data_IF_078598333559
#
_entry.id   IF_078598333559
#
_cell.length_a   1.000
_cell.length_b   1.000
_cell.length_c   1.000
_cell.angle_alpha   90.00
_cell.angle_beta   90.00
_cell.angle_gamma   90.00
#
_symmetry.space_group_name_H-M   'P 1'
#
loop_
_entity.id
_entity.type
_entity.pdbx_description
1 polymer ?
#
# COMPACT_ATOMS: atom_id res chain seq x y z
N UNK A 1 7.04 4.64 19.40
CA UNK A 1 7.06 4.14 18.26
C UNK A 1 6.99 4.31 17.03
N UNK A 2 6.66 3.93 15.57
CA UNK A 2 6.86 4.19 14.59
C UNK A 2 7.84 4.90 14.11
N UNK A 3 9.03 5.38 14.67
CA UNK A 3 10.30 6.52 14.58
C UNK A 3 10.78 6.34 13.04
N UNK A 4 10.44 4.52 12.95
CA UNK A 4 11.53 4.57 11.51
C UNK A 4 10.44 4.93 10.16
N UNK A 5 9.36 5.25 10.68
CA UNK A 5 8.45 5.91 9.44
C UNK A 5 8.45 7.46 9.75
N UNK A 6 8.82 8.28 8.40
CA UNK A 6 8.79 9.60 8.46
C UNK A 6 7.67 9.81 8.30
N UNK A 7 6.91 9.76 7.42
CA UNK A 7 5.61 10.54 6.80
C UNK A 7 4.68 8.68 6.50
N UNK A 8 3.16 9.22 6.60
CA UNK A 8 2.26 8.21 6.10
C UNK A 8 1.03 9.24 5.58
N UNK A 9 1.38 8.65 4.29
CA UNK A 9 -0.24 9.30 4.11
C UNK A 9 -1.31 7.80 3.48
N UNK A 10 -2.57 7.98 3.61
CA UNK A 10 -3.69 7.72 3.21
C UNK A 10 -4.14 8.28 2.08
N UNK A 11 -4.96 7.32 1.33
CA UNK A 11 -5.49 7.64 0.26
C UNK A 11 -7.38 7.43 0.49
N UNK A 12 -8.10 8.74 0.53
CA UNK A 12 -9.28 8.38 0.85
C UNK A 12 -10.07 9.19 -0.21
N UNK A 13 -11.23 9.15 -0.99
CA UNK A 13 -12.16 9.82 -1.81
C UNK A 13 -12.77 10.83 -0.62
N UNK A 14 -13.13 12.20 -1.44
CA UNK A 14 -13.82 13.25 -0.34
C UNK A 14 -15.27 12.41 0.20
N UNK A 15 -15.96 11.98 -0.90
CA UNK A 15 -17.04 11.67 -0.19
C UNK A 15 -17.61 10.68 0.42
N UNK A 16 -16.07 10.02 0.93
CA UNK A 16 -16.01 8.67 1.80
C UNK A 16 -15.74 9.03 2.90
N UNK A 17 -16.64 10.00 4.16
CA UNK A 17 -16.44 10.64 5.05
C UNK A 17 -16.46 9.22 6.32
N UNK A 18 -16.81 8.22 5.90
CA UNK A 18 -17.51 7.20 7.01
C UNK A 18 -15.86 6.14 6.38
N UNK A 19 -15.00 6.15 5.87
CA UNK A 19 -13.94 5.37 5.69
C UNK A 19 -12.43 6.41 6.42
N UNK A 20 -13.14 7.36 6.10
CA UNK A 20 -11.96 8.44 6.58
C UNK A 20 -11.54 8.97 8.09
N UNK A 21 -13.33 8.88 8.97
CA UNK A 21 -13.28 8.59 10.18
C UNK A 21 -12.79 7.73 10.50
N UNK A 22 -12.58 5.97 9.92
CA UNK A 22 -12.43 5.41 10.90
C UNK A 22 -10.76 4.90 10.28
N UNK A 23 -10.39 5.47 9.21
CA UNK A 23 -8.79 5.65 8.61
C UNK A 23 -8.08 6.36 9.59
N UNK A 24 -8.58 7.84 10.24
CA UNK A 24 -8.38 8.14 11.41
C UNK A 24 -7.84 7.75 12.45
N UNK A 25 -8.92 6.95 12.93
CA UNK A 25 -8.78 6.22 14.02
C UNK A 25 -7.42 4.91 14.49
N UNK A 26 -7.38 4.52 13.09
CA UNK A 26 -6.55 3.15 12.90
C UNK A 26 -5.33 3.91 12.64
N UNK A 27 -4.99 4.82 11.97
CA UNK A 27 -3.66 5.26 11.95
C UNK A 27 -3.44 6.45 12.61
N UNK A 28 -3.77 6.30 13.79
CA UNK A 28 -3.90 7.37 15.37
C UNK A 28 -2.64 7.21 15.86
N UNK A 29 -1.98 5.64 16.16
CA UNK A 29 -0.83 5.45 16.33
C UNK A 29 0.27 6.04 15.70
N UNK A 30 0.38 6.42 14.81
CA UNK A 30 1.50 7.19 13.87
C UNK A 30 1.27 8.88 14.52
N UNK A 31 0.11 9.42 15.30
CA UNK A 31 0.28 10.58 15.44
C UNK A 31 0.56 11.76 14.53
N UNK A 32 1.46 12.25 14.93
CA UNK A 32 1.81 13.72 13.69
C UNK A 32 2.27 13.42 12.25
N UNK A 33 2.19 12.35 12.02
CA UNK A 33 3.08 11.53 10.95
C UNK A 33 1.95 11.48 9.61
N UNK A 34 0.84 11.39 10.09
CA UNK A 34 -0.19 11.13 9.31
C UNK A 34 -1.18 12.07 8.84
N UNK A 35 -0.61 12.05 7.07
CA UNK A 35 -1.43 13.34 6.18
C UNK A 35 -2.47 12.00 5.48
N UNK A 36 -3.58 12.81 5.02
CA UNK A 36 -4.87 12.76 4.18
C UNK A 36 -4.65 13.00 2.83
N UNK A 37 -4.78 12.28 1.77
CA UNK A 37 -4.48 12.59 0.80
C UNK A 37 -5.99 12.43 0.34
N UNK A 38 -6.66 13.50 -0.40
CA UNK A 38 -7.74 13.04 -1.35
C UNK A 38 -7.61 12.48 -2.99
N UNK A 39 -8.57 11.30 -2.58
CA UNK A 39 -7.90 10.47 -3.95
C UNK A 39 -8.88 10.85 -5.28
N UNK A 40 -7.96 11.05 -6.38
CA UNK A 40 -7.65 11.03 -7.27
C UNK A 40 -9.35 10.22 -8.02
N UNK A 41 -10.54 10.88 -7.98
CA UNK A 41 -11.67 10.33 -8.75
C UNK A 41 -11.69 10.08 -10.44
N UNK A 42 -11.55 8.93 -10.60
CA UNK A 42 -11.82 8.58 -12.07
C UNK A 42 -12.88 7.68 -12.40
N UNK A 43 -13.60 7.71 -13.89
CA UNK A 43 -14.20 6.26 -14.06
C UNK A 43 -13.53 5.32 -15.47
N UNK A 44 -12.65 4.59 -15.40
CA UNK A 44 -13.38 3.05 -13.90
C UNK A 44 -12.23 3.81 -12.78
N UNK A 45 -12.60 3.37 -11.79
CA UNK A 45 -12.04 3.76 -10.79
C UNK A 45 -10.74 3.49 -10.32
N UNK A 46 -10.46 2.24 -10.43
CA UNK A 46 -8.85 1.83 -10.77
C UNK A 46 -8.00 2.18 -11.56
N UNK A 47 -8.38 3.51 -12.19
CA UNK A 47 -7.53 4.74 -13.09
C UNK A 47 -6.83 5.40 -11.89
N UNK A 48 -8.03 6.01 -11.05
CA UNK A 48 -8.25 6.60 -10.21
C UNK A 48 -6.78 6.53 -8.68
N UNK A 49 -7.27 5.36 -8.66
CA UNK A 49 -6.33 4.28 -7.77
C UNK A 49 -4.94 4.37 -8.43
N UNK A 50 -4.77 4.11 -9.33
CA UNK A 50 -3.25 4.48 -9.97
C UNK A 50 -2.89 5.94 -9.95
N UNK A 51 -3.52 6.76 -10.44
CA UNK A 51 -2.63 8.09 -10.07
C UNK A 51 -2.93 8.41 -8.96
N UNK A 52 -3.72 8.13 -7.95
CA UNK A 52 -3.48 8.55 -6.72
C UNK A 52 -2.20 8.08 -6.07
N UNK A 53 -1.74 6.90 -6.91
CA UNK A 53 -0.46 5.52 -5.84
C UNK A 53 0.67 7.14 -6.07
N UNK A 54 0.62 7.32 -7.84
CA UNK A 54 1.62 8.39 -8.36
C UNK A 54 0.85 9.23 -7.55
N UNK A 55 0.45 10.58 -7.16
CA UNK A 55 0.56 11.52 -6.70
C UNK A 55 1.24 11.68 -5.55
N UNK A 56 0.54 10.15 -4.50
CA UNK A 56 1.39 10.04 -3.15
C UNK A 56 2.84 10.49 -3.25
N UNK A 57 3.40 9.53 -4.46
CA UNK A 57 4.74 9.13 -4.22
C UNK A 57 5.45 10.27 -4.88
N UNK A 58 4.84 11.21 -5.82
CA UNK A 58 5.55 12.40 -5.97
C UNK A 58 5.69 13.50 -4.94
N UNK A 59 4.15 13.45 -4.40
CA UNK A 59 4.18 14.24 -2.55
C UNK A 59 5.72 13.88 -2.04
N UNK A 60 5.85 12.47 -1.72
CA UNK A 60 6.71 11.88 -1.12
C UNK A 60 8.16 12.61 -1.50
N UNK A 61 8.53 12.29 -2.48
CA UNK A 61 9.89 12.77 -3.39
C UNK A 61 10.02 14.22 -3.46
N UNK A 62 8.98 15.36 -3.82
CA UNK A 62 8.98 17.09 -3.74
C UNK A 62 9.61 17.13 -2.28
N UNK A 63 8.93 16.47 -1.02
CA UNK A 63 9.41 16.54 0.03
C UNK A 63 10.50 16.32 0.83
N UNK A 64 11.41 15.06 -0.05
CA UNK A 64 12.49 14.61 0.05
C UNK A 64 12.29 13.73 1.27
N UNK A 65 11.18 13.17 1.75
CA UNK A 65 11.35 12.12 2.65
C UNK A 65 11.56 10.75 2.84
N UNK A 66 12.56 10.51 3.42
CA UNK A 66 13.42 9.77 3.72
C UNK A 66 12.31 8.19 3.27
N UNK A 67 11.43 7.95 3.98
CA UNK A 67 10.02 6.75 3.93
C UNK A 67 9.21 7.88 3.63
N UNK A 68 8.11 6.78 2.75
CA UNK A 68 6.58 7.00 3.26
C UNK A 68 5.97 5.71 3.47
N UNK A 69 5.05 5.92 4.22
CA UNK A 69 3.84 4.38 4.10
C UNK A 69 2.53 5.08 3.63
N UNK A 70 2.42 4.05 2.67
CA UNK A 70 1.44 4.79 1.88
C UNK A 70 0.31 3.41 2.25
N UNK A 71 -1.22 4.29 2.61
CA UNK A 71 -2.15 3.36 2.67
C UNK A 71 -3.32 3.69 2.22
N UNK A 72 -4.24 2.39 1.76
CA UNK A 72 -5.40 3.01 1.39
C UNK A 72 -6.49 3.19 2.24
N UNK A 73 -7.80 3.44 2.48
CA UNK A 73 -9.05 4.18 3.41
C UNK A 73 -9.13 2.92 3.82
N UNK A 74 -9.59 2.02 3.51
CA UNK A 74 -9.85 0.70 4.26
C UNK A 74 -8.58 -0.41 5.19
N UNK A 75 -7.36 -0.14 5.19
CA UNK A 75 -6.75 -0.42 6.21
C UNK A 75 -7.11 -0.31 7.66
N UNK A 76 -7.11 -1.56 8.11
CA UNK A 76 -6.80 -2.43 9.48
C UNK A 76 -6.16 -3.04 10.06
N UNK A 77 -5.83 -3.01 11.38
CA UNK A 77 -4.80 -3.66 12.21
C UNK A 77 -4.54 -5.25 11.99
N UNK A 78 -3.91 -5.99 12.47
CA UNK A 78 -4.31 -7.49 11.99
C UNK A 78 -2.69 -7.83 12.79
N UNK A 79 -2.82 -8.86 14.25
CA UNK A 79 -1.73 -9.07 14.84
C UNK A 79 -0.73 -8.30 15.15
N UNK A 80 -1.23 -6.95 15.76
CA UNK A 80 -0.31 -5.32 15.49
C UNK A 80 1.31 -5.50 16.63
N UNK A 81 0.82 -6.80 17.57
CA UNK A 81 2.17 -6.25 18.58
C UNK A 81 2.80 -7.22 17.62
N UNK A 82 2.90 -8.34 16.98
CA UNK A 82 3.99 -9.50 16.51
C UNK A 82 4.51 -8.94 15.15
N UNK A 83 3.43 -8.59 14.39
CA UNK A 83 3.80 -7.89 12.96
C UNK A 83 4.17 -6.79 12.93
N UNK A 84 3.72 -5.60 13.68
CA UNK A 84 5.16 -4.19 14.06
C UNK A 84 6.70 -4.24 14.57
N UNK A 85 6.57 -5.48 15.57
CA UNK A 85 7.81 -6.23 15.94
C UNK A 85 8.49 -6.68 14.29
N UNK A 86 8.07 -7.44 13.63
CA UNK A 86 8.84 -7.75 12.53
C UNK A 86 8.81 -7.09 11.57
N UNK A 87 8.16 -5.82 11.49
CA UNK A 87 7.68 -4.16 10.47
C UNK A 87 9.40 -3.60 10.96
N UNK A 88 9.55 -3.36 12.10
CA UNK A 88 10.61 -2.40 13.07
C UNK A 88 12.22 -3.24 12.59
N UNK A 89 12.11 -4.52 12.90
CA UNK A 89 13.26 -5.54 12.49
C UNK A 89 13.38 -5.52 10.98
N UNK A 90 12.49 -5.19 9.80
CA UNK A 90 12.59 -5.51 8.43
C UNK A 90 13.43 -3.85 8.19
N UNK A 91 12.51 -2.90 8.74
CA UNK A 91 13.10 -1.70 8.19
C UNK A 91 14.30 -0.97 8.66
N UNK A 92 15.01 -1.95 9.64
CA UNK A 92 16.46 -1.67 9.91
C UNK A 92 17.47 -2.61 8.68
N UNK A 93 16.96 -3.23 7.95
CA UNK A 93 17.67 -3.51 6.97
C UNK A 93 17.53 -2.79 5.53
N UNK A 94 18.48 -2.93 4.80
CA UNK A 94 18.40 -2.35 3.36
C UNK A 94 17.00 -2.92 2.58
N UNK A 95 16.19 -2.08 2.26
CA UNK A 95 14.76 -2.23 1.69
C UNK A 95 14.69 -1.22 0.81
N UNK A 96 13.69 -1.81 -0.72
CA UNK A 96 13.12 -0.78 -1.16
C UNK A 96 11.45 -0.72 -0.94
N UNK A 97 11.19 -1.45 -0.45
CA UNK A 97 9.70 -1.67 -0.10
C UNK A 97 9.59 -2.53 0.82
N UNK A 98 8.47 -2.28 1.72
CA UNK A 98 7.90 -3.20 2.72
C UNK A 98 6.90 -3.33 2.46
N UNK A 99 5.64 -4.12 2.44
CA UNK A 99 4.46 -4.77 1.78
C UNK A 99 4.02 -4.79 3.93
N UNK A 100 2.72 -4.30 4.29
CA UNK A 100 2.35 -4.44 5.66
C UNK A 100 1.39 -5.74 5.44
N UNK A 101 0.56 -5.94 4.80
CA UNK A 101 -0.43 -6.86 4.63
C UNK A 101 -0.83 -7.37 2.72
N UNK A 102 -0.08 -8.07 2.66
CA UNK A 102 -0.37 -9.03 0.79
C UNK A 102 -0.83 -9.73 1.04
N UNK A 103 -1.93 -9.70 -0.02
CA UNK A 103 -3.11 -10.85 -0.26
C UNK A 103 -3.29 -10.97 -1.35
N UNK A 104 -3.58 -11.91 -2.14
CA UNK A 104 -2.57 -13.23 -2.00
C UNK A 104 -1.31 -13.27 -2.22
N UNK A 105 -0.23 -13.76 -1.54
CA UNK A 105 1.30 -13.48 -1.51
C UNK A 105 1.96 -14.54 -1.51
N UNK A 106 2.96 -14.33 -1.70
CA UNK A 106 4.37 -15.61 -1.87
C UNK A 106 5.53 -14.68 -0.49
N UNK A 107 5.36 -14.94 0.44
CA UNK A 107 7.14 -14.61 1.56
C UNK A 107 7.31 -15.89 1.23
N UNK A 108 8.86 -15.14 1.55
CA UNK A 108 9.92 -16.67 1.33
C UNK A 108 10.20 -16.67 2.99
N UNK A 109 10.03 -18.14 3.60
CA UNK A 109 10.30 -18.19 4.94
C UNK A 109 11.61 -17.86 5.47
N UNK A 110 11.61 -17.43 6.28
CA UNK A 110 13.20 -17.26 7.15
C UNK A 110 13.81 -15.59 7.16
N UNK A 111 13.54 -15.36 5.91
CA UNK A 111 14.20 -13.88 5.15
C UNK A 111 12.62 -12.64 5.07
N UNK A 112 12.28 -13.01 5.17
CA UNK A 112 10.97 -11.92 4.76
C UNK A 112 10.25 -11.89 3.55
N UNK A 113 11.71 -12.20 2.36
CA UNK A 113 11.58 -11.78 0.97
C UNK A 113 10.22 -11.45 0.35
N UNK A 114 9.80 -10.66 -0.44
CA UNK A 114 8.38 -10.87 -0.57
C UNK A 114 8.72 -11.73 -2.32
N UNK A 115 8.15 -12.26 -3.14
CA UNK A 115 8.29 -13.03 -4.02
C UNK A 115 6.56 -12.96 -5.21
N UNK A 116 6.06 -12.29 -4.34
CA UNK A 116 4.49 -11.73 -5.35
C UNK A 116 3.64 -10.95 -4.16
N UNK A 117 2.35 -10.20 -4.36
CA UNK A 117 1.81 -9.62 -3.88
C UNK A 117 0.83 -9.20 -4.49
N UNK A 118 -0.78 -8.91 -4.43
CA UNK A 118 -1.23 -8.20 -4.94
C UNK A 118 -1.91 -7.23 -2.97
N UNK A 119 -3.13 -6.18 -3.73
CA UNK A 119 -3.76 -5.47 -2.99
C UNK A 119 -2.65 -4.20 -2.19
N UNK A 120 -2.94 -3.04 -2.24
CA UNK A 120 -1.91 -2.06 -2.05
C UNK A 120 -2.43 -1.62 -0.87
N UNK A 121 -2.58 -2.02 0.16
CA UNK A 121 -3.66 -1.68 0.68
C UNK A 121 -2.66 -0.43 2.59
N UNK A 122 -1.87 -1.27 2.66
CA UNK A 122 -0.40 -0.48 3.03
C UNK A 122 0.75 -0.88 2.60
N UNK A 123 2.02 -0.21 2.52
CA UNK A 123 3.39 -0.26 2.26
C UNK A 123 4.05 0.67 2.28
N UNK A 124 5.72 0.33 2.83
CA UNK A 124 6.55 1.86 3.18
C UNK A 124 7.41 1.31 2.09
N UNK A 125 7.54 2.52 1.30
CA UNK A 125 8.57 2.59 0.67
C UNK A 125 10.06 3.73 1.40
N UNK A 126 10.95 3.62 0.51
CA UNK A 126 12.13 4.03 0.79
C UNK A 126 12.52 4.86 -0.04
N UNK A 127 13.02 6.25 0.36
CA UNK A 127 13.60 7.57 -0.61
C UNK A 127 14.23 6.94 -1.95
N UNK A 128 14.97 6.25 -1.91
CA UNK A 128 15.94 6.07 -3.07
C UNK A 128 15.23 5.07 -3.79
N UNK A 129 13.87 4.78 -3.97
CA UNK A 129 13.36 4.01 -4.29
C UNK A 129 11.94 4.65 -5.14
N UNK A 130 11.29 5.69 -4.82
CA UNK A 130 10.77 6.56 -5.44
C UNK A 130 10.38 6.61 -6.65
N UNK A 131 11.68 6.88 -7.61
CA UNK A 131 11.87 6.99 -9.05
C UNK A 131 11.30 5.45 -9.76
N UNK A 132 12.31 4.41 -9.06
CA UNK A 132 12.05 3.25 -9.66
C UNK A 132 10.47 2.68 -10.13
N UNK A 133 9.86 3.11 -8.34
CA UNK A 133 7.84 2.70 -8.19
C UNK A 133 7.36 3.58 -9.22
N UNK A 134 7.79 4.85 -9.36
CA UNK A 134 6.64 5.80 -9.87
C UNK A 134 7.36 5.79 -11.70
N UNK A 135 8.46 5.48 -12.00
CA UNK A 135 8.31 4.62 -13.61
C UNK A 135 7.86 3.89 -13.64
N UNK A 136 7.41 2.74 -12.78
CA UNK A 136 6.55 1.61 -13.16
C UNK A 136 5.23 2.08 -13.31
N UNK A 137 5.02 2.84 -12.08
CA UNK A 137 3.11 3.35 -12.52
C UNK A 137 3.27 4.26 -13.53
N UNK A 138 3.91 5.22 -13.57
CA UNK A 138 3.79 6.04 -14.73
C UNK A 138 4.21 4.98 -16.23
N UNK A 139 4.49 4.09 -16.83
CA UNK A 139 4.74 3.32 -17.66
C UNK A 139 2.90 2.25 -17.89
N UNK A 140 2.67 1.93 -16.17
CA UNK A 140 1.43 1.41 -16.68
C UNK A 140 0.07 1.72 -17.23
N UNK A 141 0.07 3.31 -16.24
CA UNK A 141 -0.79 4.28 -16.26
C UNK A 141 -1.69 4.64 -17.74
N UNK A 142 -0.85 4.87 -19.27
CA UNK A 142 -1.19 4.52 -20.52
C UNK A 142 -2.03 3.46 -20.93
N UNK A 143 -1.14 2.39 -20.31
CA UNK A 143 -1.81 1.02 -20.88
C UNK A 143 -3.20 0.53 -19.89
N UNK A 144 -3.22 1.30 -18.82
CA UNK A 144 -4.40 0.93 -18.20
C UNK A 144 -5.49 2.26 -18.29
N UNK A 145 -5.40 2.83 -19.06
CA UNK A 145 -5.94 3.86 -19.85
C UNK A 145 -6.74 3.39 -20.54
N UNK A 146 -6.04 2.62 -21.97
CA UNK A 146 -6.19 2.05 -23.26
C UNK A 146 -6.90 1.23 -23.25
N UNK A 147 -6.35 -0.18 -22.04
CA UNK A 147 -7.21 -1.18 -22.24
C UNK A 147 -8.08 -1.52 -21.42
N UNK A 148 -8.30 -0.53 -20.07
CA UNK A 148 -8.98 -1.17 -19.08
C UNK A 148 -8.64 -2.21 -18.33
N UNK A 149 -7.15 -2.86 -18.71
CA UNK A 149 -6.61 -4.26 -18.03
C UNK A 149 -6.27 -3.60 -16.65
N UNK A 150 -7.24 -3.70 -15.61
CA UNK A 150 -6.65 -3.47 -13.79
C UNK A 150 -5.91 -4.59 -13.43
N UNK A 151 -5.98 -5.71 -13.86
CA UNK A 151 -5.10 -7.08 -13.64
C UNK A 151 -3.93 -7.14 -14.26
N UNK A 152 -3.33 -6.37 -15.38
CA UNK A 152 -2.28 -6.09 -15.56
C UNK A 152 -1.25 -5.15 -15.54
N UNK A 153 -2.53 -4.08 -15.57
CA UNK A 153 -1.61 -2.90 -14.85
C UNK A 153 -2.06 -1.67 -14.03
N UNK A 154 -3.33 -2.30 -13.18
CA UNK A 154 -3.30 -1.76 -11.77
C UNK A 154 -2.02 -1.60 -10.58
N UNK A 155 -2.75 -0.93 -9.66
CA UNK A 155 -1.35 -0.23 -8.80
C UNK A 155 -0.98 -1.76 -8.32
N UNK A 156 -1.45 -2.73 -7.51
CA UNK A 156 -1.08 -4.01 -7.42
C UNK A 156 -0.46 -4.61 -8.26
N UNK A 157 -0.64 -5.39 -9.11
CA UNK A 157 -0.36 -5.73 -10.84
C UNK A 157 0.86 -5.64 -11.21
N UNK A 158 1.26 -4.08 -11.29
CA UNK A 158 2.54 -3.84 -12.24
C UNK A 158 3.62 -3.51 -11.87
N UNK A 159 3.36 -3.61 -9.90
CA UNK A 159 4.76 -3.72 -8.95
C UNK A 159 5.28 -5.03 -9.14
N UNK A 160 4.45 -6.37 -9.49
CA UNK A 160 4.87 -7.60 -9.30
C UNK A 160 6.51 -7.97 -10.32
N UNK A 161 7.15 -7.39 -11.43
CA UNK A 161 8.02 -7.60 -11.95
C UNK A 161 9.41 -6.97 -10.66
N UNK A 162 8.79 -5.78 -10.07
CA UNK A 162 9.78 -5.16 -9.00
C UNK A 162 9.98 -5.79 -7.96
N UNK A 163 8.78 -6.41 -7.33
CA UNK A 163 8.95 -7.59 -5.87
C UNK A 163 10.19 -8.40 -6.35
N UNK A 164 9.72 -9.38 -7.86
CA UNK A 164 10.59 -10.52 -7.96
C UNK A 164 12.33 -9.86 -7.76
N UNK A 165 12.14 -8.73 -8.77
CA UNK A 165 14.09 -8.00 -9.06
C UNK A 165 14.32 -7.30 -7.82
N UNK A 166 13.96 -6.27 -7.18
CA UNK A 166 14.31 -5.68 -6.53
C UNK A 166 13.97 -5.97 -4.44
N UNK A 167 14.51 -5.74 -3.52
CA UNK A 167 14.13 -5.93 -2.10
C UNK A 167 13.28 -5.62 -1.77
N UNK A 168 11.70 -6.49 -1.66
CA UNK A 168 10.64 -6.23 -1.42
C UNK A 168 10.54 -7.07 0.14
N UNK A 169 10.16 -6.81 1.03
CA UNK A 169 9.58 -7.83 2.11
C UNK A 169 8.37 -7.40 2.92
N UNK A 170 8.04 -8.37 3.49
CA UNK A 170 6.65 -8.59 4.37
C UNK A 170 6.84 -9.16 5.50
N UNK A 171 5.70 -8.41 7.00
CA UNK A 171 6.01 -9.20 8.41
C UNK A 171 5.11 -10.27 7.94
N UNK A 172 5.40 -11.20 8.48
CA UNK A 172 4.77 -12.03 9.14
C UNK A 172 4.66 -12.47 10.30
N UNK A 173 3.33 -12.71 11.27
CA UNK A 173 2.30 -12.47 10.30
C UNK A 173 2.37 -11.00 10.00
N UNK A 174 0.84 -11.10 8.93
CA UNK A 174 0.73 -9.39 8.30
C UNK A 174 0.01 -8.65 9.46
N UNK A 175 0.68 -7.31 9.08
CA UNK A 175 0.19 -5.85 10.20
C UNK A 175 -1.00 -5.97 10.02
N UNK A 176 -1.36 -5.40 8.64
CA UNK A 176 -2.66 -4.94 8.40
C UNK A 176 -3.30 -5.94 7.40
N UNK A 177 -5.09 -6.09 7.15
CA UNK A 177 -5.44 -6.52 6.46
C UNK A 177 -6.56 -5.66 5.63
N UNK A 178 -7.02 -5.58 4.17
CA UNK A 178 -8.15 -4.88 3.79
C UNK A 178 -9.80 -5.15 4.24
N UNK A 179 -10.13 -4.04 4.99
CA UNK A 179 -11.24 -4.03 5.74
C UNK A 179 -12.29 -4.09 4.34
N UNK A 180 -13.16 -5.36 4.94
CA UNK A 180 -14.16 -5.87 3.88
C UNK A 180 -15.24 -4.40 4.19
N UNK A 181 -16.02 -3.91 2.80
CA UNK A 181 -17.01 -3.02 2.37
C UNK A 181 -17.28 -2.99 0.66
N UNK A 182 -17.97 -1.72 0.54
CA UNK A 182 -17.86 -1.67 -0.87
C UNK A 182 -16.61 -0.85 -1.21
N UNK A 183 -16.42 -1.55 -2.35
CA UNK A 183 -15.66 -1.00 -3.01
C UNK A 183 -16.00 -0.32 -4.42
N UNK A 184 -14.98 1.16 -4.10
CA UNK A 184 -15.52 2.28 -4.82
C UNK A 184 -14.76 2.01 -6.49
N UNK A 185 -14.03 1.23 -6.55
CA UNK A 185 -13.03 0.63 -7.65
C UNK A 185 -13.91 -0.40 -8.54
N UNK A 186 -14.22 -1.49 -8.06
CA UNK A 186 -15.36 -2.65 -8.16
C UNK A 186 -16.87 -2.23 -8.54
N UNK A 187 -17.63 -1.41 -7.74
CA UNK A 187 -18.65 -0.41 -7.56
C UNK A 187 -19.45 -2.30 -7.18
N UNK A 188 -18.93 -2.73 -5.91
CA UNK A 188 -19.37 -3.90 -5.39
C UNK A 188 -18.66 -4.53 -3.70
N UNK A 189 -19.59 -5.06 -2.90
CA UNK A 189 -19.30 -5.33 -2.05
C UNK A 189 -18.32 -6.56 -2.03
N UNK A 190 -17.12 -6.11 -1.30
CA UNK A 190 -15.81 -6.81 -1.29
C UNK A 190 -15.88 -7.74 0.29
N UNK A 191 -15.48 -8.92 0.13
CA UNK A 191 -15.78 -10.04 1.20
C UNK A 191 -14.79 -9.84 1.94
N UNK A 192 -14.66 -10.37 3.37
CA UNK A 192 -13.50 -10.12 3.88
C UNK A 192 -12.65 -10.75 3.40
N UNK A 193 -11.06 -10.15 3.27
CA UNK A 193 -9.75 -11.02 2.45
C UNK A 193 -9.13 -11.14 3.85
N UNK A 194 -9.19 -10.88 5.36
CA UNK A 194 -8.60 -11.06 6.49
C UNK A 194 -8.47 -12.82 6.66
N UNK A 195 -9.60 -13.52 6.37
CA UNK A 195 -9.72 -14.60 7.16
C UNK A 195 -9.19 -15.85 6.33
N UNK A 196 -8.74 -15.62 5.35
CA UNK A 196 -7.40 -15.84 4.68
C UNK A 196 -6.20 -16.28 4.78
N UNK A 197 -5.64 -15.70 5.80
CA UNK A 197 -4.26 -16.22 6.12
C UNK A 197 -4.15 -17.30 6.53
N UNK A 198 -4.19 -18.20 5.51
CA UNK A 198 -3.65 -19.63 6.15
C UNK A 198 -2.40 -20.01 6.90
N UNK A 199 -3.03 -20.61 8.27
CA UNK A 199 -2.39 -20.72 8.70
C UNK A 199 -1.27 -22.22 8.08
#
# INVERSE_FOLDING_TARGET
MWEFVEKAVYINLDRRTDRNERTKEVLSVLGDKVIRMSAIEENPGFIGCLKSHIAVLEMAKENKWKNVLICEDDVEWFQFDEGYKKLEELSKKNYDSIHLGPFPSRIFPGNHRLGDAQLATAYLVNGHYYDTLLDCFRNALPRLIQTQDEFWYGADQCWKPLIRRDTWYAPFPSLVYQRPGFSDIRNMYTSDCSLNFGL
#
